data_IF_956624984724
#
_entry.id   IF_956624984724
#
_cell.length_a   1.000
_cell.length_b   1.000
_cell.length_c   1.000
_cell.angle_alpha   90.00
_cell.angle_beta   90.00
_cell.angle_gamma   90.00
#
_symmetry.space_group_name_H-M   'P 1'
#
loop_
_entity.id
_entity.type
_entity.pdbx_description
1 polymer ?
#
# COMPACT_ATOMS: atom_id res chain seq x y z
N UNK A 1 -18.86 20.80 85.59
CA UNK A 1 -19.29 21.03 84.22
C UNK A 1 -17.83 21.61 83.18
N UNK A 2 -17.11 21.94 83.65
CA UNK A 2 -15.95 22.02 82.87
C UNK A 2 -14.92 21.31 82.01
N UNK A 3 -15.28 20.06 82.76
CA UNK A 3 -14.27 19.03 82.34
C UNK A 3 -15.47 18.87 81.12
N UNK A 4 -16.98 19.17 80.84
CA UNK A 4 -17.44 18.36 79.79
C UNK A 4 -17.31 19.40 78.67
N UNK A 5 -17.03 20.81 79.48
CA UNK A 5 -17.59 21.98 77.96
C UNK A 5 -16.04 21.32 77.22
N UNK A 6 -14.73 20.71 78.17
CA UNK A 6 -13.30 21.02 77.55
C UNK A 6 -13.38 19.86 76.37
N UNK A 7 -14.29 18.64 76.92
CA UNK A 7 -13.88 17.25 76.12
C UNK A 7 -15.00 17.29 74.66
N UNK A 8 -15.75 18.15 74.68
CA UNK A 8 -16.83 18.82 73.26
C UNK A 8 -16.21 19.51 72.76
N UNK A 9 -15.06 20.18 73.13
CA UNK A 9 -14.70 21.14 72.07
C UNK A 9 -13.82 20.12 71.65
N UNK A 10 -12.83 19.04 71.98
CA UNK A 10 -11.76 18.47 72.07
C UNK A 10 -12.06 17.64 70.70
N UNK A 11 -13.41 16.76 71.17
CA UNK A 11 -14.24 16.22 69.75
C UNK A 11 -14.62 16.91 68.87
N UNK A 12 -14.93 18.60 68.84
CA UNK A 12 -15.73 19.22 67.45
C UNK A 12 -14.06 19.03 66.86
N UNK A 13 -12.75 20.08 67.54
CA UNK A 13 -11.90 20.01 66.80
C UNK A 13 -11.07 18.86 65.97
N UNK A 14 -11.33 17.84 66.44
CA UNK A 14 -10.33 16.40 65.51
C UNK A 14 -11.60 16.00 64.86
N UNK A 15 -13.18 15.97 64.65
CA UNK A 15 -13.95 16.07 63.58
C UNK A 15 -13.92 17.19 62.57
N UNK A 16 -13.60 17.92 63.08
CA UNK A 16 -13.50 19.29 61.77
C UNK A 16 -11.99 18.71 61.35
N UNK A 17 -11.17 18.50 62.02
CA UNK A 17 -9.56 17.97 61.13
C UNK A 17 -9.75 16.73 60.45
N UNK A 18 -10.88 15.86 60.77
CA UNK A 18 -11.21 14.46 60.13
C UNK A 18 -11.00 14.92 58.30
N UNK A 19 -12.44 15.89 58.53
CA UNK A 19 -13.14 16.20 57.58
C UNK A 19 -12.35 17.12 56.10
N UNK A 20 -11.52 17.95 56.99
CA UNK A 20 -10.21 18.62 56.04
C UNK A 20 -9.33 18.06 55.66
N UNK A 21 -9.23 16.55 56.56
CA UNK A 21 -7.87 15.44 55.78
C UNK A 21 -9.16 14.86 54.66
N UNK A 22 -10.13 14.48 54.87
CA UNK A 22 -11.40 13.88 53.77
C UNK A 22 -10.96 14.63 52.68
N UNK A 23 -11.75 15.90 52.70
CA UNK A 23 -11.99 16.75 51.62
C UNK A 23 -10.30 16.89 50.79
N UNK A 24 -9.39 16.96 51.55
CA UNK A 24 -8.29 16.99 50.78
C UNK A 24 -7.84 15.98 50.34
N UNK A 25 -7.98 14.94 50.54
CA UNK A 25 -7.76 13.67 50.06
C UNK A 25 -8.44 13.16 48.92
N UNK A 26 -9.86 13.98 48.42
CA UNK A 26 -10.91 13.79 47.24
C UNK A 26 -10.66 14.64 46.31
N UNK A 27 -9.85 16.09 46.57
CA UNK A 27 -9.01 16.54 45.86
C UNK A 27 -7.60 16.03 45.06
N UNK A 28 -6.96 15.47 46.11
CA UNK A 28 -6.20 15.26 45.56
C UNK A 28 -5.76 14.14 44.49
N UNK A 29 -7.21 12.92 44.98
CA UNK A 29 -7.61 11.97 43.88
C UNK A 29 -8.43 12.42 42.55
N UNK A 30 -8.90 13.39 43.12
CA UNK A 30 -9.61 14.11 41.84
C UNK A 30 -8.48 14.38 40.70
N UNK A 31 -7.31 15.17 41.16
CA UNK A 31 -6.30 15.80 40.38
C UNK A 31 -5.14 14.14 39.90
N UNK A 32 -5.31 13.41 40.57
CA UNK A 32 -4.79 12.02 39.75
C UNK A 32 -5.43 11.55 38.86
N UNK A 33 -6.73 11.56 38.78
CA UNK A 33 -7.47 11.23 37.59
C UNK A 33 -7.27 12.38 36.69
N UNK A 34 -7.56 13.46 36.56
CA UNK A 34 -7.42 14.24 35.86
C UNK A 34 -5.68 14.55 35.05
N UNK A 35 -5.19 14.11 35.91
CA UNK A 35 -3.72 13.81 35.08
C UNK A 35 -3.30 12.64 34.54
N UNK A 36 -4.13 11.65 34.69
CA UNK A 36 -4.16 10.05 34.30
C UNK A 36 -4.96 10.54 32.86
N UNK A 37 -5.89 11.16 32.45
CA UNK A 37 -6.62 11.32 31.59
C UNK A 37 -6.26 12.21 30.27
N UNK A 38 -5.59 13.05 31.25
CA UNK A 38 -4.63 14.24 30.02
C UNK A 38 -3.35 13.33 29.85
N UNK A 39 -2.63 12.60 30.22
CA UNK A 39 -1.83 11.84 29.95
C UNK A 39 -2.16 10.89 28.98
N UNK A 40 -3.26 10.05 29.00
CA UNK A 40 -3.45 9.15 28.28
C UNK A 40 -4.18 9.74 26.49
N UNK A 41 -4.88 10.81 26.83
CA UNK A 41 -5.37 11.80 25.32
C UNK A 41 -4.01 12.32 24.97
N UNK A 42 -3.08 12.88 25.72
CA UNK A 42 -1.16 13.07 25.06
C UNK A 42 -0.96 12.27 24.30
N UNK A 43 -0.88 10.83 25.00
CA UNK A 43 -0.19 9.36 23.78
C UNK A 43 -1.11 9.61 23.03
N UNK A 44 -2.54 9.34 22.49
CA UNK A 44 -3.39 9.20 21.77
C UNK A 44 -2.83 9.91 20.81
N UNK A 45 -2.98 11.72 20.74
CA UNK A 45 -2.67 12.43 20.16
C UNK A 45 -1.18 12.33 19.19
N UNK A 46 0.06 12.27 19.97
CA UNK A 46 1.00 11.79 19.75
C UNK A 46 0.84 10.28 18.53
N UNK A 47 0.58 9.71 18.91
CA UNK A 47 0.12 8.30 18.18
C UNK A 47 -0.14 8.52 16.65
N UNK A 48 -1.56 9.35 16.56
CA UNK A 48 -1.74 9.81 15.38
C UNK A 48 -1.25 10.97 14.67
N UNK A 49 -0.09 11.77 15.10
CA UNK A 49 0.85 12.18 14.44
C UNK A 49 2.09 11.66 13.96
N UNK A 50 2.55 10.39 14.77
CA UNK A 50 3.75 9.61 14.45
C UNK A 50 2.96 8.77 12.96
N UNK A 51 1.78 8.17 13.41
CA UNK A 51 1.10 7.14 12.21
C UNK A 51 0.96 8.39 10.99
N UNK A 52 0.27 9.84 11.02
CA UNK A 52 0.34 10.30 9.86
C UNK A 52 2.07 10.89 9.07
N UNK A 53 2.88 11.28 10.07
CA UNK A 53 4.03 10.97 10.05
C UNK A 53 4.42 9.75 9.03
N UNK A 54 4.04 9.37 9.19
CA UNK A 54 4.34 7.94 8.89
C UNK A 54 4.19 7.37 7.11
N UNK A 55 2.52 7.85 7.34
CA UNK A 55 1.98 7.57 6.10
C UNK A 55 2.65 8.77 4.82
N UNK A 56 2.47 9.91 5.13
CA UNK A 56 3.48 10.75 4.40
C UNK A 56 4.11 10.69 4.23
N UNK A 57 5.43 10.39 4.67
CA UNK A 57 6.93 9.74 4.78
C UNK A 57 6.80 8.31 3.56
N UNK A 58 5.39 7.53 3.92
CA UNK A 58 5.13 6.61 3.13
C UNK A 58 5.24 7.07 1.72
N UNK A 59 4.11 7.58 1.78
CA UNK A 59 3.52 8.36 -0.01
C UNK A 59 3.90 9.36 -0.13
N UNK A 60 5.46 10.39 0.03
CA UNK A 60 6.32 10.75 -0.60
C UNK A 60 7.73 9.67 -0.88
N UNK A 61 7.64 8.60 -0.70
CA UNK A 61 8.34 7.66 -1.33
C UNK A 61 8.28 6.55 -2.42
N UNK A 62 6.95 6.64 -2.74
CA UNK A 62 6.31 6.25 -3.63
C UNK A 62 6.66 6.12 -5.13
N UNK A 63 7.49 5.10 -5.50
CA UNK A 63 8.39 4.99 -6.73
C UNK A 63 8.19 3.61 -7.75
N UNK A 64 8.50 3.72 -8.61
CA UNK A 64 8.58 2.83 -10.01
C UNK A 64 10.15 3.56 -10.31
N UNK A 65 10.93 2.39 -11.00
CA UNK A 65 12.49 2.60 -11.68
C UNK A 65 12.44 1.85 -12.59
N UNK A 66 12.66 2.17 -14.04
CA UNK A 66 12.84 1.23 -15.18
C UNK A 66 14.06 0.46 -14.82
N UNK A 67 15.21 0.66 -14.17
CA UNK A 67 16.30 0.10 -14.05
C UNK A 67 16.03 -0.90 -13.04
N UNK A 68 15.45 -0.93 -12.32
CA UNK A 68 15.09 -1.98 -11.45
C UNK A 68 13.47 -1.90 -10.95
N UNK A 69 12.77 -3.39 -11.78
CA UNK A 69 11.30 -3.17 -11.30
C UNK A 69 11.25 -4.02 -10.07
N UNK A 70 12.59 -4.61 -9.45
CA UNK A 70 12.15 -5.31 -8.11
C UNK A 70 12.61 -4.33 -6.72
N UNK A 71 12.36 -3.52 -7.19
CA UNK A 71 12.03 -2.10 -6.26
C UNK A 71 10.71 -1.52 -6.04
N UNK A 72 10.22 -2.11 -4.82
CA UNK A 72 8.61 -1.85 -4.31
C UNK A 72 8.23 -0.62 -4.22
N UNK A 73 7.45 -0.23 -5.08
CA UNK A 73 6.54 0.86 -4.87
C UNK A 73 5.99 1.54 -3.78
N UNK A 74 5.42 0.45 -2.84
CA UNK A 74 4.92 1.18 -1.67
C UNK A 74 3.37 1.11 -1.52
N UNK A 75 3.35 1.30 -2.89
CA UNK A 75 1.36 2.10 -2.69
C UNK A 75 0.37 1.06 -2.52
N UNK A 76 -0.78 1.64 -1.76
CA UNK A 76 -1.74 1.00 -1.67
C UNK A 76 -2.74 0.59 -2.79
N UNK A 77 -3.22 -0.52 -2.28
CA UNK A 77 -5.19 -0.49 -3.19
C UNK A 77 -5.34 0.25 -3.59
N UNK A 78 -6.34 1.00 -2.57
CA UNK A 78 -7.02 2.20 -2.61
C UNK A 78 -6.07 3.31 -3.35
N UNK A 79 -5.25 3.45 -3.61
CA UNK A 79 -4.28 4.87 -4.07
C UNK A 79 -4.08 4.47 -5.52
N UNK A 80 -3.46 2.81 -5.85
CA UNK A 80 -3.63 2.17 -7.32
C UNK A 80 -5.35 2.72 -8.02
N UNK A 81 -6.11 2.38 -7.27
CA UNK A 81 -6.95 2.64 -7.82
C UNK A 81 -7.65 3.91 -8.16
N UNK A 82 -7.46 5.00 -7.46
CA UNK A 82 -7.55 6.49 -7.57
C UNK A 82 -6.56 6.56 -8.80
N UNK A 83 -5.93 6.15 -8.90
CA UNK A 83 -4.66 6.18 -10.28
C UNK A 83 -5.11 5.67 -11.51
N UNK A 84 -5.79 4.54 -11.41
CA UNK A 84 -6.43 3.73 -12.31
C UNK A 84 -7.52 4.82 -12.79
N UNK A 85 -8.43 5.23 -12.14
CA UNK A 85 -9.62 5.83 -11.91
C UNK A 85 -9.16 7.79 -12.88
N UNK A 86 -8.04 7.94 -12.73
CA UNK A 86 -7.60 9.38 -13.35
C UNK A 86 -6.93 8.71 -14.50
N UNK A 87 -6.17 7.97 -14.60
CA UNK A 87 -5.64 7.82 -15.89
C UNK A 87 -5.99 7.52 -16.68
N UNK A 88 -6.14 8.21 -17.96
CA UNK A 88 -6.87 7.78 -19.32
C UNK A 88 -6.97 6.52 -19.82
N UNK A 89 -8.21 5.74 -19.85
CA UNK A 89 -8.66 4.22 -20.34
C UNK A 89 -7.44 3.00 -19.48
N UNK A 90 -7.54 3.53 -18.44
CA UNK A 90 -7.04 2.38 -16.98
C UNK A 90 -8.39 2.14 -16.24
N UNK A 91 -9.60 2.92 -15.93
CA UNK A 91 -10.38 2.54 -15.74
C UNK A 91 -10.95 0.83 -15.37
N UNK A 92 -10.99 0.65 -16.31
CA UNK A 92 -11.14 -1.23 -16.86
C UNK A 92 -9.95 -1.85 -15.79
N UNK A 93 -8.96 -1.62 -15.06
CA UNK A 93 -8.21 -2.05 -14.14
C UNK A 93 -8.60 -1.71 -12.85
N UNK A 94 -9.25 -1.13 -12.41
CA UNK A 94 -9.73 -1.20 -11.23
C UNK A 94 -10.10 -2.24 -10.32
N UNK A 95 -10.71 -3.14 -10.80
CA UNK A 95 -10.69 -4.71 -10.13
C UNK A 95 -9.65 -5.12 -9.67
N UNK A 96 -8.58 -4.93 -11.05
CA UNK A 96 -7.12 -5.41 -10.82
C UNK A 96 -6.18 -5.24 -9.28
N UNK A 97 -6.28 -4.38 -8.99
CA UNK A 97 -5.56 -3.30 -8.18
C UNK A 97 -5.14 -4.22 -6.79
N UNK A 98 -5.85 -4.94 -6.58
CA UNK A 98 -5.37 -6.16 -5.22
C UNK A 98 -4.48 -7.29 -6.13
N UNK A 99 -4.69 -7.47 -7.13
CA UNK A 99 -3.37 -8.41 -7.89
C UNK A 99 -2.54 -8.00 -8.03
N UNK A 100 -2.33 -6.26 -8.01
CA UNK A 100 -1.00 -5.54 -8.86
C UNK A 100 -0.46 -5.41 -6.90
N UNK A 101 -1.22 -5.22 -6.32
CA UNK A 101 -0.21 -5.11 -4.81
C UNK A 101 0.01 -6.55 -4.53
N UNK A 102 -0.51 -7.88 -4.61
CA UNK A 102 -0.14 -9.34 -4.41
C UNK A 102 0.95 -9.64 -5.13
N UNK A 103 1.01 -8.92 -6.12
CA UNK A 103 2.07 -9.44 -7.05
C UNK A 103 3.52 -8.47 -6.64
N UNK A 104 3.48 -7.66 -6.23
CA UNK A 104 4.56 -6.52 -5.21
C UNK A 104 4.99 -7.67 -4.25
N UNK A 105 3.87 -7.42 -3.24
CA UNK A 105 4.05 -8.71 -1.99
C UNK A 105 4.48 -9.64 -2.13
N UNK A 106 4.27 -10.70 -2.80
CA UNK A 106 4.49 -12.39 -2.94
C UNK A 106 5.68 -12.59 -3.93
N UNK A 107 5.66 -11.83 -4.87
CA UNK A 107 6.68 -11.72 -6.09
C UNK A 107 8.24 -11.14 -6.31
N UNK A 108 7.58 -9.64 -5.54
CA UNK A 108 8.71 -8.60 -5.99
C UNK A 108 8.65 -8.12 -7.32
N UNK A 109 7.57 -7.91 -7.62
CA UNK A 109 7.38 -7.29 -9.27
C UNK A 109 6.62 -6.00 -8.71
N UNK A 110 7.64 -4.65 -8.85
CA UNK A 110 6.60 -3.65 -8.77
C UNK A 110 5.55 -3.52 -8.99
N UNK A 111 4.02 -2.76 -8.39
CA UNK A 111 3.23 -2.79 -8.51
C UNK A 111 2.76 -1.64 -10.07
N UNK A 112 3.43 -0.90 -10.18
CA UNK A 112 2.93 -0.19 -11.55
C UNK A 112 3.63 -0.67 -12.59
N UNK A 113 4.92 -1.52 -12.18
CA UNK A 113 5.33 -2.11 -13.53
C UNK A 113 4.41 -3.40 -14.01
N UNK A 114 3.76 -4.34 -12.96
CA UNK A 114 2.92 -5.01 -13.36
C UNK A 114 1.46 -4.81 -13.84
N UNK A 115 1.13 -3.36 -13.33
CA UNK A 115 -0.27 -2.65 -13.97
C UNK A 115 0.56 -2.01 -15.52
N UNK A 116 1.00 -1.83 -15.43
CA UNK A 116 2.00 -1.54 -16.56
C UNK A 116 1.97 -2.76 -18.24
N UNK A 117 2.38 -3.62 -17.83
CA UNK A 117 2.43 -5.00 -18.80
C UNK A 117 0.84 -5.62 -18.98
N UNK A 118 0.53 -5.53 -17.84
CA UNK A 118 -1.54 -5.98 -18.41
C UNK A 118 -1.91 -5.04 -18.63
N UNK A 119 -1.48 -3.40 -18.99
CA UNK A 119 -2.25 -2.24 -19.56
C UNK A 119 -1.57 -2.61 -21.02
N UNK A 120 -0.64 -2.82 -21.48
CA UNK A 120 -0.08 -2.89 -22.67
C UNK A 120 -0.32 -4.35 -23.51
N UNK A 121 -0.54 -5.75 -22.48
CA UNK A 121 -1.12 -6.67 -23.22
C UNK A 121 -2.17 -6.96 -23.38
N UNK A 122 -2.69 -6.44 -22.82
CA UNK A 122 -4.55 -6.78 -22.65
C UNK A 122 -5.40 -5.96 -23.03
N UNK A 123 -4.55 -4.61 -23.66
CA UNK A 123 -5.33 -3.27 -23.88
C UNK A 123 -6.32 -3.08 -22.96
N UNK A 124 -5.70 -3.00 -21.42
CA UNK A 124 -5.73 -2.15 -20.50
C UNK A 124 -7.45 -3.17 -19.54
N UNK A 125 -6.79 -4.63 -20.02
CA UNK A 125 -8.02 -5.10 -19.60
C UNK A 125 -8.94 -5.72 -20.20
N UNK A 126 -9.12 -5.10 -21.30
CA UNK A 126 -10.57 -5.36 -22.80
C UNK A 126 -10.26 -6.47 -23.85
N UNK A 127 -9.10 -6.68 -24.33
CA UNK A 127 -9.06 -7.43 -25.37
C UNK A 127 -9.86 -8.53 -25.21
N UNK A 128 -10.14 -9.48 -26.13
CA UNK A 128 -10.89 -10.85 -26.30
C UNK A 128 -10.90 -11.72 -25.04
N UNK A 129 -9.50 -12.11 -25.66
CA UNK A 129 -8.51 -13.09 -24.64
C UNK A 129 -8.31 -12.50 -23.04
N UNK A 130 -8.28 -11.12 -22.69
CA UNK A 130 -8.70 -10.98 -21.09
C UNK A 130 -9.99 -11.10 -20.63
N UNK A 131 -11.18 -10.72 -21.40
CA UNK A 131 -12.34 -10.91 -21.27
C UNK A 131 -12.77 -12.37 -21.27
N UNK A 132 -12.43 -13.19 -22.47
CA UNK A 132 -13.07 -14.24 -22.53
C UNK A 132 -11.89 -15.44 -21.72
N UNK A 133 -10.88 -15.66 -21.82
CA UNK A 133 -10.25 -16.63 -21.22
C UNK A 133 -9.08 -16.23 -20.16
N UNK A 134 -9.74 -15.17 -19.20
CA UNK A 134 -8.66 -14.23 -18.25
C UNK A 134 -7.82 -14.27 -18.49
N UNK A 135 -6.76 -14.28 -19.49
CA UNK A 135 -5.54 -14.23 -20.00
C UNK A 135 -5.01 -12.71 -20.17
N UNK A 136 -4.89 -12.09 -19.43
CA UNK A 136 -3.80 -11.05 -19.64
C UNK A 136 -3.22 -10.47 -20.10
N UNK A 137 -1.90 -11.46 -20.32
CA UNK A 137 -0.85 -11.10 -20.65
C UNK A 137 -0.05 -12.04 -21.52
N UNK A 138 -0.99 -12.97 -22.44
CA UNK A 138 -0.80 -13.55 -23.35
C UNK A 138 -0.15 -15.16 -23.19
N UNK A 139 -0.72 -15.57 -21.92
CA UNK A 139 0.89 -16.88 -21.54
C UNK A 139 0.08 -18.04 -22.57
N UNK A 140 1.36 -18.65 -23.40
CA UNK A 140 0.77 -19.69 -24.45
C UNK A 140 0.15 -19.39 -25.65
N UNK A 141 -0.09 -18.26 -25.80
CA UNK A 141 -0.51 -17.56 -27.00
C UNK A 141 0.68 -17.68 -28.03
N UNK A 142 1.19 -18.61 -28.93
CA UNK A 142 2.07 -18.54 -29.56
C UNK A 142 2.04 -17.64 -31.55
N UNK A 143 0.53 -17.88 -31.73
CA UNK A 143 -0.54 -17.81 -32.93
C UNK A 143 -1.60 -16.78 -32.63
N UNK A 144 -2.46 -16.42 -33.90
CA UNK A 144 -3.47 -15.77 -33.55
C UNK A 144 -4.29 -16.51 -33.54
N UNK A 145 -3.87 -17.91 -34.16
CA UNK A 145 -5.21 -19.18 -33.68
C UNK A 145 -4.99 -19.86 -32.02
N UNK A 146 -3.78 -19.51 -31.70
CA UNK A 146 -3.65 -20.35 -30.13
C UNK A 146 -4.91 -19.84 -29.44
N UNK A 147 -4.86 -21.22 -28.71
CA UNK A 147 -6.23 -20.94 -27.39
C UNK A 147 -5.62 -19.99 -26.35
N UNK A 148 -4.35 -20.46 -25.88
CA UNK A 148 -3.48 -19.63 -24.64
C UNK A 148 -4.11 -20.36 -23.74
N UNK A 149 -3.69 -20.17 -22.58
CA UNK A 149 -3.85 -20.70 -20.91
C UNK A 149 -4.84 -20.01 -20.86
N UNK A 150 -5.82 -20.87 -20.36
CA UNK A 150 -7.41 -20.27 -19.45
C UNK A 150 -6.91 -20.55 -17.97
N UNK A 151 -7.27 -19.37 -17.60
CA UNK A 151 -7.17 -18.79 -16.03
C UNK A 151 -8.69 -18.57 -15.48
N UNK A 152 -8.48 -19.38 -14.11
CA UNK A 152 -9.92 -19.52 -13.54
C UNK A 152 -10.44 -17.75 -13.21
N UNK A 153 -9.29 -16.74 -13.04
CA UNK A 153 -9.94 -14.98 -12.97
C UNK A 153 -8.57 -14.40 -13.64
N UNK A 154 -9.24 -13.14 -13.52
CA UNK A 154 -7.67 -12.30 -14.08
C UNK A 154 -6.87 -12.37 -12.84
N UNK A 155 -7.21 -12.06 -11.48
CA UNK A 155 -6.71 -11.89 -10.56
C UNK A 155 -5.30 -13.21 -10.76
N UNK A 156 -5.54 -14.54 -11.13
CA UNK A 156 -4.71 -15.36 -10.77
C UNK A 156 -3.59 -15.34 -12.29
N UNK A 157 -4.16 -14.49 -13.60
CA UNK A 157 -3.68 -14.48 -14.61
C UNK A 157 -2.48 -13.31 -13.93
N UNK A 158 -2.78 -12.38 -13.49
CA UNK A 158 -1.45 -11.35 -12.80
C UNK A 158 -0.79 -11.87 -12.31
N UNK A 159 -1.05 -12.86 -11.14
CA UNK A 159 -0.40 -13.73 -10.19
C UNK A 159 0.43 -14.51 -10.56
N UNK A 160 0.22 -15.10 -11.39
CA UNK A 160 0.88 -16.09 -12.69
C UNK A 160 2.06 -15.50 -13.40
N UNK A 161 1.39 -14.13 -14.24
CA UNK A 161 2.78 -13.67 -14.75
C UNK A 161 3.88 -12.82 -13.55
N UNK A 162 3.39 -12.59 -12.33
CA UNK A 162 4.17 -12.01 -11.64
C UNK A 162 5.16 -12.93 -11.12
N UNK A 163 4.24 -14.53 -10.50
CA UNK A 163 5.68 -15.22 -10.04
C UNK A 163 6.58 -15.79 -11.54
N UNK A 164 5.57 -16.27 -12.98
CA UNK A 164 6.51 -16.30 -14.07
C UNK A 164 7.96 -15.18 -13.98
N UNK A 165 7.85 -13.58 -13.87
CA UNK A 165 8.73 -12.96 -14.12
C UNK A 165 10.14 -13.16 -13.07
N UNK A 166 9.35 -13.36 -11.73
CA UNK A 166 10.22 -13.82 -10.19
C UNK A 166 11.03 -14.90 -10.49
N UNK A 167 10.53 -15.90 -10.76
CA UNK A 167 10.96 -16.74 -10.74
C UNK A 167 12.26 -16.54 -12.26
N UNK A 168 12.06 -16.68 -13.20
CA UNK A 168 12.75 -16.75 -14.84
C UNK A 168 13.18 -16.05 -15.17
N UNK A 169 13.32 -14.78 -14.75
CA UNK A 169 13.45 -13.59 -15.15
C UNK A 169 14.72 -12.26 -14.18
N UNK A 170 13.84 -12.15 -13.05
CA UNK A 170 14.10 -11.58 -12.24
C UNK A 170 15.38 -11.97 -10.76
N UNK A 171 15.43 -13.20 -11.14
CA UNK A 171 16.12 -13.90 -9.81
C UNK A 171 17.38 -14.83 -10.62
N UNK A 172 18.72 -14.01 -10.22
CA UNK A 172 20.04 -14.25 -10.80
C UNK A 172 20.03 -15.66 -10.95
N UNK A 173 20.41 -16.23 -12.03
CA UNK A 173 20.87 -17.45 -12.83
C UNK A 173 19.82 -18.12 -13.09
N UNK A 174 18.37 -17.50 -13.02
CA UNK A 174 17.13 -18.30 -14.04
C UNK A 174 17.43 -18.62 -15.35
N UNK A 175 16.56 -18.87 -16.14
CA UNK A 175 16.69 -19.27 -17.32
C UNK A 175 16.67 -17.51 -18.32
N UNK A 176 16.05 -16.57 -17.81
CA UNK A 176 16.09 -15.94 -18.81
C UNK A 176 16.75 -14.72 -18.12
N UNK A 177 17.37 -14.52 -16.94
CA UNK A 177 17.71 -13.40 -16.21
C UNK A 177 19.06 -12.78 -17.09
N UNK A 178 18.68 -11.55 -17.44
CA UNK A 178 20.01 -10.73 -17.85
C UNK A 178 19.87 -9.38 -16.83
N UNK A 179 19.39 -9.49 -16.26
CA UNK A 179 19.03 -7.89 -15.01
C UNK A 179 17.74 -8.09 -14.38
N UNK A 180 17.51 -6.87 -13.77
CA UNK A 180 16.04 -6.63 -13.43
C UNK A 180 15.54 -5.18 -13.53
N UNK A 181 16.04 -4.25 -15.07
CA UNK A 181 15.31 -3.62 -15.92
C UNK A 181 13.95 -4.40 -16.48
N UNK A 182 13.25 -3.10 -17.16
CA UNK A 182 12.54 -3.38 -17.86
C UNK A 182 13.10 -3.89 -18.91
N UNK A 183 14.34 -3.64 -19.54
CA UNK A 183 14.87 -3.70 -20.47
C UNK A 183 15.77 -5.04 -20.43
N UNK A 184 16.41 -5.91 -19.51
CA UNK A 184 16.59 -7.26 -19.48
C UNK A 184 15.71 -8.08 -19.81
N UNK A 185 14.44 -7.65 -18.94
CA UNK A 185 13.55 -8.41 -19.24
C UNK A 185 12.73 -8.57 -20.83
N UNK A 186 12.97 -7.66 -20.98
CA UNK A 186 12.19 -7.28 -22.48
C UNK A 186 12.93 -8.76 -23.67
N UNK A 187 14.63 -8.61 -23.11
CA UNK A 187 15.08 -9.44 -23.92
C UNK A 187 14.47 -11.06 -24.22
N UNK A 188 13.73 -11.38 -23.83
CA UNK A 188 13.42 -13.04 -23.31
C UNK A 188 11.72 -12.85 -23.54
N UNK A 189 11.14 -11.84 -23.40
CA UNK A 189 9.90 -11.55 -23.14
C UNK A 189 9.45 -11.19 -24.48
N UNK A 190 9.65 -10.25 -25.26
CA UNK A 190 9.06 -10.02 -26.48
C UNK A 190 10.15 -9.84 -27.44
N UNK A 191 10.90 -10.75 -27.61
CA UNK A 191 12.75 -10.41 -27.97
C UNK A 191 12.11 -10.14 -30.16
N UNK A 192 11.03 -9.98 -30.29
CA UNK A 192 10.94 -9.59 -31.94
C UNK A 192 10.81 -8.04 -32.20
N UNK A 193 12.16 -7.63 -31.96
CA UNK A 193 12.65 -5.58 -31.99
C UNK A 193 11.86 -5.31 -33.82
N UNK A 194 11.27 -6.21 -34.31
CA UNK A 194 10.20 -5.62 -35.66
C UNK A 194 10.02 -3.52 -35.12
N UNK A 195 9.87 -3.22 -36.44
CA UNK A 195 9.70 -1.79 -36.83
C UNK A 195 8.40 -1.54 -35.69
N UNK A 196 8.70 -0.15 -34.97
CA UNK A 196 7.79 0.14 -33.87
C UNK A 196 7.52 -1.34 -32.65
N UNK A 197 8.12 -2.23 -32.40
CA UNK A 197 8.11 -3.08 -31.24
C UNK A 197 8.87 -3.06 -29.94
N UNK A 198 8.52 -1.48 -29.47
CA UNK A 198 9.29 -1.31 -28.56
C UNK A 198 8.60 -1.70 -26.77
N UNK A 199 8.65 -2.76 -26.75
CA UNK A 199 7.86 -3.15 -25.26
C UNK A 199 8.47 -2.52 -23.94
N UNK A 200 9.70 -2.75 -23.96
CA UNK A 200 10.57 -1.80 -22.76
C UNK A 200 9.87 -0.13 -22.75
N UNK A 201 9.93 0.20 -24.14
CA UNK A 201 9.38 1.92 -23.80
C UNK A 201 7.96 1.83 -23.72
N UNK A 202 7.25 1.34 -23.81
CA UNK A 202 5.84 1.04 -23.45
C UNK A 202 5.45 1.15 -22.44
N UNK A 203 5.96 -0.18 -21.83
CA UNK A 203 5.66 -0.74 -20.68
C UNK A 203 6.53 0.66 -19.46
N UNK A 204 7.96 1.28 -19.44
CA UNK A 204 8.12 2.37 -19.26
C UNK A 204 7.35 3.58 -19.05
N UNK A 205 6.80 4.13 -20.55
CA UNK A 205 5.70 5.10 -20.59
C UNK A 205 4.09 4.19 -19.58
N UNK A 206 3.73 3.89 -19.44
CA UNK A 206 2.73 3.39 -19.08
C UNK A 206 2.89 3.73 -17.58
N UNK A 207 3.89 2.39 -16.60
CA UNK A 207 4.41 3.19 -15.32
C UNK A 207 4.82 3.92 -14.79
N UNK A 208 5.86 4.80 -15.37
CA UNK A 208 5.74 6.30 -15.41
C UNK A 208 4.04 7.06 -14.99
N UNK A 209 3.81 7.04 -16.17
CA UNK A 209 2.77 7.73 -15.96
C UNK A 209 1.45 7.18 -15.59
N UNK A 210 1.66 6.30 -14.69
CA UNK A 210 0.82 5.95 -13.39
C UNK A 210 1.34 6.54 -12.03
N UNK A 211 2.83 5.97 -12.07
CA UNK A 211 3.46 7.34 -11.15
C UNK A 211 3.34 8.75 -11.19
N UNK A 212 3.33 9.35 -12.57
CA UNK A 212 2.94 10.34 -12.61
C UNK A 212 1.92 11.04 -11.99
N UNK A 213 0.62 10.06 -12.28
CA UNK A 213 -0.82 10.44 -11.99
C UNK A 213 -0.72 10.10 -9.99
N UNK A 214 -0.27 9.34 -9.54
CA UNK A 214 0.00 9.22 -8.02
C UNK A 214 0.35 10.29 -7.24
N UNK A 215 1.57 11.33 -8.06
CA UNK A 215 2.05 12.40 -7.53
C UNK A 215 1.34 13.45 -7.46
N UNK A 216 0.40 13.53 -8.84
CA UNK A 216 -0.64 14.33 -9.24
C UNK A 216 -1.68 14.22 -7.81
N UNK A 217 -2.12 13.49 -7.32
CA UNK A 217 -2.84 13.05 -6.34
C UNK A 217 -2.40 12.97 -5.16
N UNK A 218 -0.99 12.79 -4.47
CA UNK A 218 -1.08 12.62 -3.43
C UNK A 218 0.42 13.50 -3.35
N UNK A 219 1.27 14.38 -3.93
CA UNK A 219 2.77 14.54 -3.66
C UNK A 219 2.80 16.05 -3.86
N UNK A 220 1.41 16.81 -4.04
CA UNK A 220 1.38 18.15 -4.05
C UNK A 220 0.62 18.65 -2.81
N UNK A 221 0.87 18.02 -0.91
CA UNK A 221 0.42 18.86 -0.21
C UNK A 221 1.75 19.30 0.80
#
# INVERSE_FOLDING_TARGET
MKFIKESIVICILVVSFIIFISSSNEKVNENIKIKSYVLSSTKENLNKENVRLIEKNRASNITYKREDITVESGVKKEELENVFENYKGASTMIHLSEAFIDAEELYGVNAFTMAAIVALESGFATSRRAVEDNNLTGFEVYTDESKGKLFSTQYESVLYTAKHLAKNYLTKGAIYYEGVSVDDVQIHYCPDEGKNKEWEVKVDKLASGFLDVYKKLYANE
#
